data_IF_605291243767
#
_entry.id   IF_605291243767
#
_cell.length_a   1.000
_cell.length_b   1.000
_cell.length_c   1.000
_cell.angle_alpha   90.00
_cell.angle_beta   90.00
_cell.angle_gamma   90.00
#
_symmetry.space_group_name_H-M   'P 1'
#
loop_
_entity.id
_entity.type
_entity.pdbx_description
1 polymer ?
#
# COMPACT_ATOMS: atom_id res chain seq x y z
N UNK A 1 13.86 19.71 31.95
CA UNK A 1 14.42 18.89 31.10
C UNK A 1 14.00 18.39 30.10
N UNK A 2 13.47 18.56 28.71
CA UNK A 2 12.73 17.80 27.74
C UNK A 2 12.57 16.47 27.39
N UNK A 3 11.90 15.72 28.02
CA UNK A 3 12.52 14.07 27.48
C UNK A 3 12.49 14.18 25.95
N UNK A 4 13.19 13.42 25.46
CA UNK A 4 12.94 12.64 24.25
C UNK A 4 11.33 11.18 24.42
N UNK A 5 10.41 11.64 23.10
CA UNK A 5 9.18 11.17 23.32
C UNK A 5 9.00 10.72 21.79
N UNK A 6 8.63 9.25 21.39
CA UNK A 6 8.63 8.73 20.14
C UNK A 6 6.83 8.67 20.20
N UNK A 7 6.48 9.51 18.98
CA UNK A 7 5.22 9.55 19.33
C UNK A 7 4.35 8.28 17.95
N UNK A 8 5.32 7.64 17.56
CA UNK A 8 4.57 6.81 16.66
C UNK A 8 5.55 6.80 15.08
N UNK A 9 5.12 5.71 14.32
CA UNK A 9 5.67 5.23 12.83
C UNK A 9 5.22 6.95 12.34
N UNK A 10 6.08 7.49 11.56
CA UNK A 10 5.95 8.76 10.72
C UNK A 10 5.52 8.68 9.09
N UNK A 11 6.66 7.68 9.04
CA UNK A 11 6.73 6.95 7.60
C UNK A 11 7.18 5.51 7.49
N UNK A 12 6.92 5.20 5.87
CA UNK A 12 7.81 4.68 4.88
C UNK A 12 8.45 4.78 3.96
N UNK A 13 9.55 4.22 4.20
CA UNK A 13 10.12 4.67 2.48
C UNK A 13 10.30 3.31 1.44
N UNK A 14 9.47 3.32 0.36
CA UNK A 14 9.49 2.40 -0.58
C UNK A 14 10.42 2.95 -1.69
N UNK A 15 11.70 1.71 -2.23
CA UNK A 15 12.22 2.27 -3.44
C UNK A 15 11.73 1.23 -4.55
N UNK A 16 11.53 2.10 -5.82
CA UNK A 16 11.00 1.52 -6.82
C UNK A 16 11.91 1.50 -8.05
N UNK A 17 11.42 0.68 -8.85
CA UNK A 17 12.27 0.24 -10.30
C UNK A 17 11.40 1.10 -11.51
N UNK A 18 10.10 1.75 -10.78
CA UNK A 18 8.91 2.12 -11.79
C UNK A 18 8.21 3.44 -11.10
N UNK A 19 8.19 4.41 -10.69
CA UNK A 19 8.03 5.39 -10.15
C UNK A 19 6.29 6.06 -10.69
N UNK A 20 6.05 5.92 -11.94
CA UNK A 20 5.15 6.18 -12.69
C UNK A 20 4.04 5.03 -11.93
N UNK A 21 4.34 3.47 -12.04
CA UNK A 21 3.18 2.67 -11.46
C UNK A 21 3.01 2.13 -10.39
N UNK A 22 4.52 2.44 -9.40
CA UNK A 22 4.10 2.89 -8.07
C UNK A 22 3.38 4.27 -7.79
N UNK A 23 3.30 5.15 -7.98
CA UNK A 23 2.42 6.44 -7.90
C UNK A 23 1.14 6.28 -8.24
N UNK A 24 0.74 5.55 -9.37
CA UNK A 24 -0.41 4.97 -10.02
C UNK A 24 -1.06 4.03 -9.12
N UNK A 25 -0.44 2.86 -8.34
CA UNK A 25 -1.04 2.19 -7.25
C UNK A 25 -1.04 2.54 -6.10
N UNK A 26 -0.63 3.28 -5.41
CA UNK A 26 -0.60 4.22 -4.17
C UNK A 26 -2.10 4.99 -4.44
N UNK A 27 -1.87 6.09 -5.38
CA UNK A 27 -2.89 7.02 -6.05
C UNK A 27 -4.12 6.75 -5.73
N UNK A 28 -4.30 5.64 -7.23
CA UNK A 28 -5.61 5.10 -7.53
C UNK A 28 -6.44 3.97 -7.07
N UNK A 29 -5.32 2.93 -6.55
CA UNK A 29 -5.76 1.76 -5.63
C UNK A 29 -5.49 1.98 -4.55
N UNK A 30 -4.74 2.52 -3.63
CA UNK A 30 -4.53 2.80 -1.98
C UNK A 30 -5.62 3.86 -2.16
N UNK A 31 -5.67 4.63 -2.60
CA UNK A 31 -6.36 6.02 -2.07
C UNK A 31 -5.58 7.13 -1.31
N UNK A 32 -3.86 6.82 -1.51
CA UNK A 32 -3.31 8.09 -1.01
C UNK A 32 -3.59 9.13 -2.19
N UNK A 33 -3.37 10.50 -1.71
CA UNK A 33 -2.37 11.54 -2.32
C UNK A 33 -1.63 11.66 -2.47
N UNK A 34 -0.70 12.61 -3.70
CA UNK A 34 0.61 12.76 -3.86
C UNK A 34 0.33 14.38 -3.24
N UNK A 35 1.47 14.55 -2.27
CA UNK A 35 1.86 15.84 -1.69
C UNK A 35 3.22 16.32 -2.72
N UNK A 36 3.39 17.94 -2.43
CA UNK A 36 4.65 18.42 -2.64
C UNK A 36 5.97 17.54 -1.58
N UNK A 37 6.90 17.60 -2.43
CA UNK A 37 8.21 16.88 -2.02
C UNK A 37 9.35 17.94 -2.22
N UNK A 38 9.88 18.04 -1.65
CA UNK A 38 11.21 19.06 -1.69
C UNK A 38 12.36 18.51 -2.61
N UNK A 39 12.67 18.88 -3.96
CA UNK A 39 13.68 18.81 -5.11
C UNK A 39 14.97 18.17 -4.08
N UNK A 40 14.97 17.02 -4.13
CA UNK A 40 16.43 16.19 -3.87
C UNK A 40 17.41 15.90 -4.90
N UNK A 41 17.33 15.88 -6.02
CA UNK A 41 17.88 15.87 -6.96
C UNK A 41 17.63 14.52 -7.82
N UNK A 42 17.07 14.21 -7.11
CA UNK A 42 16.68 13.02 -7.72
C UNK A 42 14.71 12.13 -7.68
N UNK A 43 14.26 11.83 -8.74
CA UNK A 43 12.76 11.22 -8.73
C UNK A 43 11.98 10.91 -7.42
N UNK A 44 10.97 10.68 -6.86
CA UNK A 44 10.33 10.19 -6.11
C UNK A 44 9.24 11.17 -5.72
N UNK A 45 8.10 10.57 -4.77
CA UNK A 45 6.90 10.88 -4.63
C UNK A 45 6.69 11.31 -3.17
N UNK A 46 6.37 12.12 -2.76
CA UNK A 46 5.73 12.07 -1.03
C UNK A 46 4.18 11.62 -1.38
N UNK A 47 3.66 10.71 -0.51
CA UNK A 47 2.10 10.25 -0.64
C UNK A 47 1.59 10.13 0.65
N UNK A 48 0.31 10.84 0.80
CA UNK A 48 -0.27 11.72 2.04
C UNK A 48 -1.57 10.75 1.97
N UNK A 49 -2.29 10.80 3.36
CA UNK A 49 -3.68 10.16 3.71
C UNK A 49 -4.57 11.13 2.82
N UNK A 50 -5.63 10.70 2.56
CA UNK A 50 -6.56 11.57 1.62
C UNK A 50 -7.58 12.47 2.25
N UNK A 51 -7.40 12.66 3.49
CA UNK A 51 -8.72 13.20 3.77
C UNK A 51 -7.72 15.02 4.00
N UNK A 52 -8.18 15.97 4.36
CA UNK A 52 -7.71 16.89 4.49
C UNK A 52 -6.88 17.24 5.90
N UNK A 53 -5.40 18.23 5.18
CA UNK A 53 -4.46 17.84 6.52
C UNK A 53 -3.83 16.48 6.96
N UNK A 54 -4.16 15.51 5.99
CA UNK A 54 -3.46 13.87 6.41
C UNK A 54 -2.00 13.99 6.04
N UNK A 55 -1.55 13.36 6.84
CA UNK A 55 -0.12 12.87 6.86
C UNK A 55 0.85 11.97 5.98
N UNK A 56 1.73 12.82 5.31
CA UNK A 56 2.67 12.18 4.10
C UNK A 56 3.53 10.41 4.76
N UNK A 57 2.30 9.28 4.60
CA UNK A 57 3.00 8.55 5.18
C UNK A 57 3.63 7.30 4.46
N UNK A 58 4.09 7.80 3.24
CA UNK A 58 5.29 6.55 2.14
C UNK A 58 5.62 8.16 1.46
N UNK A 59 7.18 7.57 1.44
CA UNK A 59 7.53 8.05 0.97
C UNK A 59 8.20 7.75 -0.46
N UNK A 60 8.85 7.46 -1.69
CA UNK A 60 9.06 6.67 -2.90
C UNK A 60 10.44 7.24 -3.22
N UNK A 61 11.19 6.36 -3.44
CA UNK A 61 12.99 6.47 -3.96
C UNK A 61 12.96 6.17 -4.86
N UNK A 62 13.25 6.80 -6.18
CA UNK A 62 13.03 6.55 -7.74
C UNK A 62 14.86 6.77 -7.79
N UNK A 63 15.22 5.73 -9.25
CA UNK A 63 16.43 5.94 -9.54
C UNK A 63 17.70 5.51 -9.05
N UNK A 64 18.99 6.68 -9.00
CA UNK A 64 20.14 6.36 -8.12
C UNK A 64 19.75 6.12 -6.55
N UNK A 65 18.95 6.51 -6.28
CA UNK A 65 18.43 6.48 -4.44
C UNK A 65 17.97 4.87 -4.14
N UNK A 66 16.82 4.70 -5.26
CA UNK A 66 16.43 3.51 -5.13
C UNK A 66 17.33 2.18 -5.95
N UNK A 67 18.34 2.51 -6.70
CA UNK A 67 19.69 1.05 -7.07
C UNK A 67 20.56 1.29 -5.46
N UNK A 68 20.65 2.58 -4.85
CA UNK A 68 21.49 2.23 -3.60
C UNK A 68 22.84 1.68 -3.89
N UNK A 69 23.59 1.53 -5.30
CA UNK A 69 24.80 0.93 -5.38
C UNK A 69 24.37 -0.52 -6.08
N UNK A 70 23.32 -1.06 -6.13
CA UNK A 70 23.22 -2.14 -6.37
C UNK A 70 22.40 -2.28 -8.30
N UNK A 71 22.87 -3.44 -8.98
CA UNK A 71 22.65 -3.24 -10.38
C UNK A 71 21.12 -3.37 -10.91
N UNK A 72 20.59 -3.02 -9.66
CA UNK A 72 19.14 -3.31 -9.59
C UNK A 72 18.52 -3.07 -8.58
N UNK A 73 16.88 -2.70 -8.80
CA UNK A 73 16.09 -2.19 -7.48
C UNK A 73 15.74 -3.31 -6.36
N UNK A 74 15.81 -3.49 -5.48
CA UNK A 74 15.44 -4.27 -4.78
C UNK A 74 13.81 -4.23 -4.71
N UNK A 75 13.51 -5.95 -4.42
CA UNK A 75 12.16 -6.08 -4.45
C UNK A 75 11.77 -6.69 -3.42
N UNK A 76 10.53 -6.27 -2.81
CA UNK A 76 10.27 -6.91 -1.34
C UNK A 76 10.69 -5.86 -0.74
N UNK A 77 10.62 -6.66 0.58
CA UNK A 77 10.45 -5.96 2.11
C UNK A 77 11.51 -6.33 2.81
N UNK A 78 12.37 -7.05 2.72
CA UNK A 78 13.45 -7.63 3.44
C UNK A 78 13.00 -8.36 4.92
N UNK A 79 13.27 -8.26 6.06
CA UNK A 79 12.90 -8.67 7.29
C UNK A 79 11.03 -7.79 7.58
N UNK A 80 10.87 -6.94 7.15
CA UNK A 80 9.52 -6.78 7.47
C UNK A 80 8.51 -7.26 6.53
N UNK A 81 7.54 -8.28 6.82
CA UNK A 81 6.60 -8.96 6.56
C UNK A 81 5.72 -8.18 5.40
N UNK A 82 5.35 -7.13 6.52
CA UNK A 82 4.09 -6.11 5.88
C UNK A 82 3.99 -5.19 6.45
N UNK A 83 2.92 -4.46 5.65
CA UNK A 83 3.11 -2.99 6.31
C UNK A 83 1.14 -2.86 6.92
N UNK A 84 0.71 -2.27 8.02
CA UNK A 84 -0.49 -2.07 7.81
C UNK A 84 -1.14 -1.27 8.08
N UNK A 85 -1.97 -0.89 6.77
CA UNK A 85 -2.73 0.48 6.92
C UNK A 85 -4.06 0.47 7.40
N UNK A 86 -4.72 1.59 8.69
CA UNK A 86 -5.86 1.37 9.19
C UNK A 86 -6.91 2.61 7.70
N UNK A 87 -8.11 1.72 7.44
CA UNK A 87 -8.54 1.63 6.38
C UNK A 87 -10.27 2.12 6.79
N UNK A 88 -10.81 2.48 5.57
CA UNK A 88 -12.58 2.33 5.36
C UNK A 88 -12.96 1.93 4.17
N UNK A 89 -13.94 1.61 3.70
CA UNK A 89 -14.66 1.02 2.78
C UNK A 89 -14.49 -0.29 1.86
N UNK A 90 -13.89 -1.29 2.72
CA UNK A 90 -13.74 -2.92 2.60
C UNK A 90 -14.09 -2.97 1.65
N UNK A 91 -15.36 -3.15 1.13
CA UNK A 91 -16.21 -3.75 -0.58
C UNK A 91 -15.65 -2.61 -1.26
N UNK A 92 -14.98 -1.51 -1.31
CA UNK A 92 -14.47 -0.59 -2.21
C UNK A 92 -13.30 -0.95 -2.40
N UNK A 93 -12.27 -1.27 -1.48
CA UNK A 93 -10.80 -1.66 -2.38
C UNK A 93 -11.07 -3.14 -3.03
N UNK A 94 -12.01 -4.26 -2.34
CA UNK A 94 -12.45 -5.05 -3.21
C UNK A 94 -12.73 -4.91 -4.37
N UNK A 95 -13.52 -3.95 -4.90
CA UNK A 95 -13.90 -3.66 -6.10
C UNK A 95 -12.75 -2.50 -6.62
N UNK A 96 -11.89 -2.26 -6.45
CA UNK A 96 -10.58 -1.76 -6.77
C UNK A 96 -9.38 -2.68 -7.10
N UNK A 97 -9.46 -3.85 -6.39
CA UNK A 97 -8.23 -4.85 -6.77
C UNK A 97 -8.89 -5.46 -8.18
N UNK A 98 -10.15 -5.80 -8.14
CA UNK A 98 -10.95 -6.61 -9.46
C UNK A 98 -10.78 -5.70 -10.70
N UNK A 99 -10.80 -4.23 -10.21
CA UNK A 99 -10.83 -3.32 -11.36
C UNK A 99 -9.39 -3.40 -11.61
N UNK A 100 -8.48 -3.13 -11.49
CA UNK A 100 -7.07 -3.02 -10.90
C UNK A 100 -6.05 -4.41 -11.53
N UNK A 101 -7.01 -5.70 -11.69
CA UNK A 101 -6.44 -7.14 -11.73
C UNK A 101 -5.51 -7.04 -11.01
N UNK A 102 -5.27 -6.85 -9.50
CA UNK A 102 -4.53 -7.37 -8.51
C UNK A 102 -5.09 -8.45 -8.39
N UNK A 103 -4.51 -9.64 -7.64
CA UNK A 103 -5.37 -10.90 -6.52
C UNK A 103 -4.49 -10.34 -4.79
N UNK A 104 -5.60 -10.71 -4.36
CA UNK A 104 -5.26 -10.11 -3.05
C UNK A 104 -5.85 -11.66 -1.96
N UNK A 105 -5.94 -11.41 -0.57
CA UNK A 105 -6.31 -12.10 0.28
C UNK A 105 -7.11 -11.35 1.02
N UNK A 106 -8.16 -12.19 1.77
CA UNK A 106 -8.97 -11.57 2.67
C UNK A 106 -8.69 -12.28 4.24
N UNK A 107 -9.18 -11.76 5.33
CA UNK A 107 -8.95 -12.36 6.60
C UNK A 107 -10.04 -11.61 7.68
N UNK A 108 -10.69 -12.40 8.38
CA UNK A 108 -11.89 -11.95 9.72
C UNK A 108 -10.57 -12.78 10.53
N UNK A 109 -9.75 -11.23 11.34
CA UNK A 109 -9.30 -11.82 12.56
C UNK A 109 -10.14 -12.60 13.67
N UNK A 110 -9.99 -13.34 13.76
CA UNK A 110 -10.10 -14.53 15.11
C UNK A 110 -10.54 -14.05 16.54
N UNK A 111 -11.90 -13.91 17.17
CA UNK A 111 -12.12 -13.64 17.81
C UNK A 111 -12.43 -11.86 18.19
N UNK A 112 -12.25 -11.29 16.96
CA UNK A 112 -12.11 -10.16 17.02
C UNK A 112 -13.37 -9.48 15.90
N UNK A 113 -13.59 -7.92 15.60
CA UNK A 113 -14.31 -7.56 14.66
C UNK A 113 -13.45 -7.06 13.50
N UNK A 114 -11.99 -7.11 13.58
CA UNK A 114 -10.83 -6.42 12.76
C UNK A 114 -11.53 -7.46 11.15
N UNK A 115 -11.58 -6.83 10.61
CA UNK A 115 -11.51 -7.49 8.93
C UNK A 115 -10.00 -6.78 8.28
N UNK A 116 -9.85 -7.62 7.46
CA UNK A 116 -8.29 -7.20 6.58
C UNK A 116 -8.40 -7.82 5.28
N UNK A 117 -7.47 -6.90 4.41
CA UNK A 117 -7.28 -7.18 3.16
C UNK A 117 -5.80 -7.40 2.99
N UNK A 118 -5.36 -8.30 2.42
CA UNK A 118 -4.24 -8.36 1.80
C UNK A 118 -3.57 -8.18 0.31
N UNK A 119 -2.65 -7.00 0.29
CA UNK A 119 -2.65 -7.14 -1.51
C UNK A 119 -0.92 -6.66 -1.64
N UNK A 120 -0.50 -6.33 -2.98
CA UNK A 120 0.85 -6.36 -2.85
C UNK A 120 1.43 -4.88 -3.43
N UNK A 121 2.01 -3.83 -3.25
CA UNK A 121 2.39 -3.09 -4.00
C UNK A 121 3.28 -3.46 -5.71
N UNK A 122 3.96 -2.66 -6.81
CA UNK A 122 4.69 -2.86 -7.70
C UNK A 122 5.57 -3.12 -7.38
N UNK A 123 6.50 -2.75 -6.20
CA UNK A 123 7.81 -3.39 -5.52
C UNK A 123 7.96 -4.39 -4.74
N UNK A 124 6.75 -5.05 -4.59
CA UNK A 124 6.24 -6.20 -3.98
C UNK A 124 6.51 -6.23 -2.11
N UNK A 125 6.47 -5.14 -1.78
CA UNK A 125 5.63 -4.36 -0.52
C UNK A 125 3.92 -5.16 -0.69
N UNK A 126 4.09 -6.08 0.81
CA UNK A 126 2.64 -6.50 1.20
C UNK A 126 2.25 -5.46 2.36
N UNK A 127 0.73 -5.67 1.94
CA UNK A 127 -0.10 -4.13 2.49
C UNK A 127 -1.46 -5.43 3.10
N UNK A 128 -1.61 -5.11 4.09
CA UNK A 128 -2.50 -5.12 5.08
C UNK A 128 -3.25 -3.94 5.67
N UNK A 129 -4.40 -3.78 4.43
CA UNK A 129 -5.80 -2.73 5.22
C UNK A 129 -6.42 -3.34 6.41
N UNK A 130 -6.49 -3.08 7.41
CA UNK A 130 -7.38 -2.97 8.57
C UNK A 130 -8.54 -2.35 8.64
N UNK A 131 -9.40 -3.15 8.92
CA UNK A 131 -11.34 -2.13 8.59
C UNK A 131 -11.63 -2.75 9.82
N UNK A 132 -12.46 -1.67 11.02
CA UNK A 132 -13.31 -2.02 11.71
C UNK A 132 -14.47 -2.54 11.42
N UNK A 133 -14.46 -3.83 10.73
CA UNK A 133 -15.63 -4.88 10.29
C UNK A 133 -16.83 -4.68 11.16
N UNK A 134 -17.50 -4.35 12.37
CA UNK A 134 -18.41 -3.23 12.73
C UNK A 134 -19.18 -2.51 12.07
N UNK A 135 -18.55 -1.67 11.53
CA UNK A 135 -18.68 -0.56 10.81
C UNK A 135 -18.77 -0.68 9.37
N UNK A 136 -18.60 -2.10 8.81
CA UNK A 136 -18.34 -2.01 7.52
C UNK A 136 -19.29 -2.77 6.85
N UNK A 137 -20.23 -2.24 6.04
CA UNK A 137 -21.09 -2.84 5.06
C UNK A 137 -21.06 -3.80 4.58
N UNK A 138 -22.14 -5.11 4.49
CA UNK A 138 -21.87 -6.01 3.38
C UNK A 138 -21.59 -7.34 3.96
N UNK A 139 -20.92 -8.35 3.58
CA UNK A 139 -20.80 -9.50 3.74
C UNK A 139 -19.35 -9.23 4.59
N UNK A 140 -19.10 -10.74 5.60
CA UNK A 140 -17.53 -10.23 5.76
C UNK A 140 -16.16 -10.76 5.28
N UNK A 141 -15.33 -10.69 5.31
CA UNK A 141 -14.15 -11.66 4.63
C UNK A 141 -14.28 -12.84 4.22
N UNK A 142 -14.01 -13.22 2.74
CA UNK A 142 -14.24 -14.38 2.20
C UNK A 142 -12.86 -15.91 2.87
N UNK A 143 -13.39 -16.14 3.95
CA UNK A 143 -12.41 -16.99 4.28
C UNK A 143 -12.02 -18.09 3.61
N UNK A 144 -12.80 -18.90 2.48
CA UNK A 144 -13.00 -19.75 1.13
C UNK A 144 -10.62 -19.93 1.25
N UNK A 145 -10.77 -21.47 0.96
CA UNK A 145 -9.30 -21.65 0.38
C UNK A 145 -8.77 -20.89 -0.53
N UNK A 146 -9.02 -20.52 -1.33
CA UNK A 146 -8.80 -19.85 -2.24
C UNK A 146 -8.53 -17.78 -2.43
N UNK A 147 -9.20 -17.59 -0.95
CA UNK A 147 -9.15 -16.08 -0.64
C UNK A 147 -8.63 -16.06 0.54
N UNK A 148 -8.81 -16.94 1.83
CA UNK A 148 -8.13 -16.73 2.84
C UNK A 148 -6.66 -16.24 2.96
N UNK A 149 -6.20 -15.19 3.71
CA UNK A 149 -4.64 -14.96 3.84
C UNK A 149 -4.37 -16.05 4.97
N UNK A 150 -2.79 -16.44 4.55
CA UNK A 150 -2.02 -17.33 5.16
C UNK A 150 -0.73 -17.17 5.58
N UNK A 151 -0.34 -16.53 6.54
CA UNK A 151 0.79 -16.01 7.04
C UNK A 151 1.77 -17.28 6.45
N UNK A 152 2.52 -16.20 5.99
CA UNK A 152 4.43 -16.55 5.33
C UNK A 152 3.93 -17.36 3.80
N UNK A 153 2.63 -17.41 3.51
CA UNK A 153 2.62 -17.80 2.02
C UNK A 153 2.26 -16.26 1.04
N UNK A 154 3.67 -15.98 0.52
CA UNK A 154 3.04 -15.32 -0.57
C UNK A 154 2.08 -15.54 -1.87
N UNK A 155 1.43 -14.34 -2.45
CA UNK A 155 0.98 -14.78 -3.54
C UNK A 155 1.01 -14.02 -4.74
N UNK A 156 2.38 -13.18 -4.37
CA UNK A 156 3.23 -12.35 -4.80
C UNK A 156 3.69 -13.01 -6.27
N UNK A 157 2.91 -12.25 -7.77
CA UNK A 157 3.66 -12.56 -9.17
C UNK A 157 4.43 -11.61 -9.84
N UNK A 158 5.54 -11.57 -9.89
CA UNK A 158 6.37 -10.00 -10.42
C UNK A 158 5.70 -10.15 -11.89
N UNK A 159 5.91 -11.47 -12.61
CA UNK A 159 5.96 -11.83 -14.24
C UNK A 159 4.86 -11.13 -14.67
N UNK A 160 3.63 -11.38 -13.95
CA UNK A 160 2.14 -11.49 -14.11
C UNK A 160 1.27 -9.95 -13.38
N UNK A 161 2.26 -9.27 -12.30
CA UNK A 161 1.83 -8.08 -12.02
C UNK A 161 1.71 -7.33 -13.07
N UNK A 162 0.08 -6.64 -12.57
CA UNK A 162 -0.88 -6.01 -13.77
C UNK A 162 -0.06 -4.35 -13.82
N UNK A 163 -0.06 -4.00 -15.05
CA UNK A 163 0.10 -2.62 -15.48
C UNK A 163 -0.86 -1.92 -15.17
N UNK A 164 -0.79 -0.67 -14.46
CA UNK A 164 -2.02 0.65 -14.70
C UNK A 164 -1.86 1.34 -15.55
N UNK A 165 -2.70 1.47 -17.12
CA UNK A 165 -2.75 2.70 -18.03
C UNK A 165 -4.07 3.52 -16.92
N UNK A 166 -3.18 4.62 -16.78
CA UNK A 166 -4.05 6.03 -16.67
C UNK A 166 -3.42 7.01 -15.73
N UNK A 167 -3.51 8.58 -16.60
CA UNK A 167 -3.04 9.41 -15.38
C UNK A 167 -3.93 9.00 -13.72
N UNK A 168 -3.41 9.62 -12.54
CA UNK A 168 -4.29 9.01 -11.58
C UNK A 168 -5.45 10.02 -12.01
N UNK A 169 -7.07 9.67 -11.39
CA UNK A 169 -8.32 10.24 -11.71
C UNK A 169 -7.61 11.81 -10.80
N UNK A 170 -7.46 13.14 -11.28
CA UNK A 170 -7.79 14.10 -10.98
C UNK A 170 -8.44 14.13 -9.80
N UNK A 171 -8.31 14.85 -8.19
CA UNK A 171 -8.60 14.14 -7.64
C UNK A 171 -9.73 15.86 -7.46
N UNK A 172 -10.90 15.19 -7.63
CA UNK A 172 -11.72 16.64 -7.85
C UNK A 172 -12.58 16.27 -6.39
N UNK A 173 -11.73 17.71 -5.65
CA UNK A 173 -12.11 17.91 -4.50
C UNK A 173 -13.36 18.99 -4.65
#
# INVERSE_FOLDING_TARGET
MTQALTHGLFHLAIKTADLARTRAFWTGVIGLREVPRPDFGYPGAWLACGQPGGQAIIHVYAGGPALAGSATVPQGTAAIDHVSLACSGYHAYVRRFRDAGLDWREFLVPGTTLWQLFVYDPSGVQLELTFEGAVEPGAPPDMSPGRVYRAGHSFFDFDHYPTFSGEPPHATL
#
